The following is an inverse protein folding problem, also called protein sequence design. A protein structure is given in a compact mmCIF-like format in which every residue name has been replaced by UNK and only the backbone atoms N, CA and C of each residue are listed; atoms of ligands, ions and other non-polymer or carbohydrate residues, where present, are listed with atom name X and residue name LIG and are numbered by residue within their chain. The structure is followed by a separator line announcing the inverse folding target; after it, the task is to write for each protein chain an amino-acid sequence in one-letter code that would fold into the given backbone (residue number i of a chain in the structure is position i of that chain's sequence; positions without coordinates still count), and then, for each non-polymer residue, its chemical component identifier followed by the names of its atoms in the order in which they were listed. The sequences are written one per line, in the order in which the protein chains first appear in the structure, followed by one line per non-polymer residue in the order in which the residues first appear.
data_IF_863135145418
#
_entry.id   IF_863135145418
#
_cell.length_a   1.000
_cell.length_b   1.000
_cell.length_c   1.000
_cell.angle_alpha   90.00
_cell.angle_beta   90.00
_cell.angle_gamma   90.00
#
_symmetry.space_group_name_H-M   'P 1'
#
loop_
_entity.id
_entity.type
_entity.pdbx_description
1 polymer ?
#
# COMPACT_ATOMS: atom_id res chain seq x y z
N UNK A 1 -13.61 -7.61 3.38
CA UNK A 1 -13.96 -6.31 2.22
C UNK A 1 -15.54 -5.94 2.52
N UNK A 2 -15.32 -4.32 2.85
CA UNK A 2 -16.64 -4.14 3.03
C UNK A 2 -17.38 -2.72 2.09
N UNK A 3 -18.36 -3.95 1.59
CA UNK A 3 -19.06 -3.12 0.32
C UNK A 3 -19.48 -1.37 0.46
N UNK A 4 -19.56 -0.71 -0.55
CA UNK A 4 -20.46 0.22 -0.14
C UNK A 4 -20.95 1.23 0.42
N UNK A 5 -22.41 0.27 0.40
CA UNK A 5 -23.70 -0.03 1.46
C UNK A 5 -23.12 0.25 2.76
N UNK A 6 -22.31 -0.71 2.95
CA UNK A 6 -21.53 -0.31 4.84
C UNK A 6 -20.56 0.43 4.98
N UNK A 7 -20.19 1.08 4.18
CA UNK A 7 -19.40 2.04 4.12
C UNK A 7 -20.18 3.43 4.49
N UNK A 8 -21.39 3.37 3.76
CA UNK A 8 -22.13 4.45 4.01
C UNK A 8 -22.89 4.14 4.92
N UNK A 9 -23.52 3.12 5.51
CA UNK A 9 -23.91 2.69 6.55
C UNK A 9 -23.40 3.63 7.58
N UNK A 10 -22.16 2.73 7.72
CA UNK A 10 -21.15 3.44 8.65
C UNK A 10 -20.77 4.74 9.18
N UNK A 11 -20.17 5.60 7.77
CA UNK A 11 -20.33 6.90 7.97
C UNK A 11 -21.31 7.73 8.23
N UNK A 12 -22.87 7.56 8.10
CA UNK A 12 -23.74 8.06 8.84
C UNK A 12 -23.69 8.07 10.47
N UNK A 13 -23.86 6.68 10.91
CA UNK A 13 -23.80 6.04 12.01
C UNK A 13 -22.59 6.83 13.05
N UNK A 14 -21.49 7.44 12.08
CA UNK A 14 -20.50 7.82 12.74
C UNK A 14 -20.53 9.64 13.07
N UNK A 15 -21.35 10.10 11.55
CA UNK A 15 -21.72 11.25 11.87
C UNK A 15 -22.93 11.86 12.66
N UNK A 16 -23.84 10.37 12.81
CA UNK A 16 -25.01 11.05 14.12
C UNK A 16 -24.16 10.65 15.50
N UNK A 17 -23.71 10.24 15.67
CA UNK A 17 -22.80 9.81 17.35
C UNK A 17 -21.45 10.44 17.08
N UNK A 18 -20.63 10.71 16.49
CA UNK A 18 -19.24 10.95 16.13
C UNK A 18 -19.14 12.61 16.05
N UNK A 19 -20.21 13.71 16.05
CA UNK A 19 -20.11 14.81 16.34
C UNK A 19 -18.70 15.65 15.58
N UNK A 20 -17.68 15.52 16.31
CA UNK A 20 -16.49 16.29 16.61
C UNK A 20 -15.41 15.43 15.46
N UNK A 21 -16.03 14.41 14.60
CA UNK A 21 -15.21 13.60 14.10
C UNK A 21 -14.84 14.26 12.68
N UNK A 22 -13.70 14.64 12.64
CA UNK A 22 -13.16 15.09 11.55
C UNK A 22 -13.01 14.47 9.92
N UNK A 23 -12.56 13.48 10.59
CA UNK A 23 -11.75 12.15 9.29
C UNK A 23 -11.99 11.10 9.60
N UNK A 24 -12.58 9.99 9.34
CA UNK A 24 -12.66 8.43 9.22
C UNK A 24 -11.58 7.82 8.18
N UNK A 25 -9.92 7.57 9.01
CA UNK A 25 -9.36 6.61 8.32
C UNK A 25 -9.47 5.33 8.55
N UNK A 26 -8.94 4.52 7.17
CA UNK A 26 -9.44 3.09 7.04
C UNK A 26 -7.80 2.42 6.41
N UNK A 27 -8.18 1.12 6.59
CA UNK A 27 -6.71 0.51 6.11
C UNK A 27 -7.80 -0.03 4.69
N UNK A 28 -7.04 -0.49 3.81
CA UNK A 28 -8.04 -0.82 2.37
C UNK A 28 -6.86 -1.81 1.05
N UNK A 29 -6.87 -2.61 0.50
CA UNK A 29 -6.34 -3.14 -0.63
C UNK A 29 -6.77 -2.17 -1.86
N UNK A 30 -6.17 -2.73 -2.98
CA UNK A 30 -6.17 -2.20 -4.41
C UNK A 30 -7.77 -2.83 -4.53
N UNK A 31 -8.04 -4.03 -4.78
CA UNK A 31 -9.00 -5.02 -4.88
C UNK A 31 -10.07 -4.39 -3.51
N UNK A 32 -9.46 -3.60 -2.61
CA UNK A 32 -11.16 -3.15 -2.14
C UNK A 32 -12.14 -1.68 -2.74
N UNK A 33 -10.83 -0.94 -3.40
CA UNK A 33 -11.30 0.35 -4.27
C UNK A 33 -12.05 -0.78 -5.57
N UNK A 34 -12.01 -1.13 -6.11
CA UNK A 34 -11.73 -1.80 -7.62
C UNK A 34 -13.45 -1.47 -7.71
N UNK A 35 -14.16 -2.04 -6.66
CA UNK A 35 -15.76 -2.14 -7.20
C UNK A 35 -16.51 -0.91 -6.91
N UNK A 36 -15.76 -0.30 -6.29
CA UNK A 36 -16.23 1.24 -5.94
C UNK A 36 -15.93 2.26 -7.22
N UNK A 37 -17.32 2.82 -7.64
CA UNK A 37 -17.23 4.11 -8.50
C UNK A 37 -16.33 4.97 -8.01
N UNK A 38 -16.36 6.31 -8.62
CA UNK A 38 -15.89 7.14 -8.23
C UNK A 38 -17.10 8.53 -7.56
N UNK A 39 -18.39 8.28 -8.09
CA UNK A 39 -18.75 8.86 -7.65
C UNK A 39 -19.82 7.90 -6.12
N UNK A 40 -19.36 6.77 -6.03
CA UNK A 40 -19.23 6.11 -4.42
C UNK A 40 -18.03 6.55 -3.83
N UNK A 41 -17.09 6.70 -3.96
CA UNK A 41 -15.98 7.84 -3.46
C UNK A 41 -16.05 8.79 -3.07
N UNK A 42 -17.07 9.40 -3.94
CA UNK A 42 -16.79 11.12 -3.86
C UNK A 42 -18.08 11.01 -2.59
N UNK A 43 -19.21 10.40 -2.26
CA UNK A 43 -20.04 9.97 -1.40
C UNK A 43 -19.73 9.35 -0.03
N UNK A 44 -18.64 8.94 0.14
CA UNK A 44 -17.53 8.45 1.44
C UNK A 44 -17.02 9.72 1.82
N UNK A 45 -16.57 10.52 0.62
CA UNK A 45 -15.24 12.03 1.06
C UNK A 45 -16.03 12.98 1.64
N UNK A 46 -17.97 13.16 1.34
CA UNK A 46 -18.58 13.98 1.86
C UNK A 46 -18.93 13.22 3.43
N UNK A 47 -18.97 11.62 3.80
CA UNK A 47 -19.30 11.05 4.94
C UNK A 47 -17.94 11.81 5.93
N UNK A 48 -16.69 12.05 5.33
CA UNK A 48 -15.53 12.22 5.80
C UNK A 48 -14.35 10.95 5.70
N UNK A 49 -14.97 10.81 5.27
CA UNK A 49 -13.87 9.24 4.70
C UNK A 49 -12.76 9.96 3.84
N UNK A 50 -11.43 9.73 4.66
CA UNK A 50 -10.60 10.90 4.11
C UNK A 50 -8.87 9.79 4.95
N UNK A 51 -7.70 10.12 4.20
CA UNK A 51 -6.83 8.81 5.39
C UNK A 51 -6.64 7.52 5.00
N UNK A 52 -7.06 7.13 3.62
CA UNK A 52 -6.85 5.51 3.61
C UNK A 52 -5.14 5.01 3.31
N UNK A 53 -4.93 3.73 3.97
CA UNK A 53 -3.76 3.32 4.08
C UNK A 53 -3.86 2.34 3.44
N UNK A 54 -3.25 2.39 2.03
CA UNK A 54 -2.97 1.38 0.83
C UNK A 54 -1.91 0.30 1.03
N UNK A 55 -2.10 -0.99 1.41
CA UNK A 55 -1.30 -1.62 1.46
C UNK A 55 -0.97 -2.48 -0.11
N UNK A 56 -0.15 -1.49 -0.44
CA UNK A 56 0.70 -1.98 -2.26
C UNK A 56 1.40 -2.73 -2.57
N UNK A 57 2.60 -2.55 -1.47
CA UNK A 57 3.40 -3.61 -1.23
C UNK A 57 4.66 -3.52 -2.12
N UNK A 58 4.13 -3.89 -3.96
CA UNK A 58 5.15 -3.61 -4.27
C UNK A 58 4.35 -2.76 -5.39
N UNK A 59 4.76 -2.35 -6.50
CA UNK A 59 4.63 -2.29 -8.17
C UNK A 59 5.30 -2.62 -9.18
N UNK A 60 5.73 -4.08 -8.68
CA UNK A 60 6.56 -4.68 -9.90
C UNK A 60 5.57 -6.06 -9.90
N UNK A 61 4.70 -5.77 -11.60
CA UNK A 61 3.99 -6.96 -11.29
C UNK A 61 4.44 -8.55 -11.41
N UNK A 62 5.68 -8.81 -11.49
CA UNK A 62 6.06 -10.27 -10.68
C UNK A 62 6.28 -10.18 -9.18
N UNK A 63 6.46 -9.47 -8.89
CA UNK A 63 6.38 -9.41 -7.41
C UNK A 63 5.13 -10.21 -6.66
N UNK A 64 4.03 -9.03 -7.38
CA UNK A 64 2.57 -8.72 -6.90
C UNK A 64 2.23 -10.47 -7.30
N UNK A 65 2.39 -10.59 -8.57
CA UNK A 65 2.14 -12.54 -8.95
C UNK A 65 2.52 -13.68 -7.96
N UNK A 66 3.52 -13.65 -7.65
CA UNK A 66 4.27 -14.20 -6.95
C UNK A 66 3.71 -14.51 -4.85
N UNK A 67 3.55 -13.06 -4.79
CA UNK A 67 3.02 -13.04 -3.32
C UNK A 67 1.28 -13.02 -3.82
N UNK A 68 0.75 -13.38 -4.98
CA UNK A 68 -0.50 -13.84 -5.00
C UNK A 68 -1.64 -12.50 -4.50
N UNK A 69 -1.10 -11.49 -4.73
CA UNK A 69 -1.47 -9.97 -4.59
C UNK A 69 -2.99 -10.06 -4.80
N UNK A 70 -3.33 -10.32 -6.40
CA UNK A 70 -4.52 -10.32 -7.13
C UNK A 70 -4.89 -9.33 -7.70
N UNK A 71 -3.85 -8.51 -8.09
CA UNK A 71 -3.87 -7.20 -8.60
C UNK A 71 -2.48 -6.62 -9.32
N UNK A 72 -2.39 -6.03 -10.15
CA UNK A 72 -1.30 -5.53 -11.02
C UNK A 72 -0.79 -4.06 -10.67
N UNK A 73 0.54 -3.32 -11.17
CA UNK A 73 0.76 -2.12 -11.08
C UNK A 73 -0.22 -1.09 -11.78
N UNK A 74 -1.00 -1.47 -12.87
CA UNK A 74 -1.77 -0.78 -13.64
C UNK A 74 -3.01 -0.63 -12.68
N UNK A 75 -3.66 -1.69 -11.95
CA UNK A 75 -4.66 -1.91 -10.89
C UNK A 75 -3.98 -0.70 -9.88
N UNK A 76 -3.07 -0.73 -9.36
CA UNK A 76 -2.59 0.28 -8.46
C UNK A 76 -2.54 1.64 -8.86
N UNK A 77 -2.31 1.83 -10.05
CA UNK A 77 -2.06 3.35 -10.62
C UNK A 77 -3.89 3.78 -10.87
N UNK A 78 -4.57 2.69 -11.35
CA UNK A 78 -6.28 3.15 -11.89
C UNK A 78 -7.05 3.57 -10.56
N UNK A 79 -6.83 2.64 -9.84
CA UNK A 79 -7.40 2.92 -8.39
C UNK A 79 -6.99 3.77 -7.41
N UNK A 80 -5.62 4.10 -7.41
CA UNK A 80 -5.21 5.63 -6.56
C UNK A 80 -5.83 6.65 -7.26
N UNK A 81 -5.66 6.97 -8.68
CA UNK A 81 -6.60 7.86 -9.46
C UNK A 81 -7.68 7.75 -9.12
N UNK A 82 -8.88 7.05 -8.87
CA UNK A 82 -10.03 6.95 -8.21
C UNK A 82 -10.18 7.23 -7.23
N UNK A 83 -9.14 7.47 -6.21
CA UNK A 83 -9.15 8.36 -4.99
C UNK A 83 -9.47 9.97 -5.00
N UNK A 84 -7.78 9.98 -6.12
CA UNK A 84 -7.81 11.77 -6.49
C UNK A 84 -8.42 12.33 -7.14
N UNK A 85 -9.07 11.98 -7.96
CA UNK A 85 -10.58 11.99 -8.20
C UNK A 85 -11.66 12.42 -7.24
N UNK A 86 -11.79 11.47 -6.54
CA UNK A 86 -13.12 11.74 -5.41
C UNK A 86 -12.22 12.49 -4.50
N UNK A 87 -11.18 13.21 -4.34
CA UNK A 87 -10.31 13.89 -3.18
C UNK A 87 -10.14 13.40 -2.08
N UNK A 88 -10.00 12.14 -1.92
CA UNK A 88 -9.67 11.18 -1.15
C UNK A 88 -8.36 11.49 -0.51
N UNK A 89 -7.59 11.90 0.40
CA UNK A 89 -6.25 11.44 0.45
C UNK A 89 -5.89 9.90 0.83
N UNK A 90 -4.61 9.54 0.50
CA UNK A 90 -4.49 8.20 0.43
C UNK A 90 -3.05 7.69 0.72
N UNK A 91 -2.30 7.11 2.09
CA UNK A 91 -1.28 6.79 2.19
C UNK A 91 -0.63 5.34 1.43
N UNK A 92 0.62 5.53 0.87
CA UNK A 92 0.71 3.67 0.10
C UNK A 92 2.16 3.31 1.07
N UNK A 93 1.79 2.07 1.06
CA UNK A 93 2.47 0.98 1.99
C UNK A 93 3.45 0.36 1.12
N UNK A 94 5.26 0.41 1.17
CA UNK A 94 5.52 -0.44 0.54
C UNK A 94 6.84 -1.38 0.99
N UNK A 95 6.38 -2.21 0.73
CA UNK A 95 7.23 -3.56 2.37
C UNK A 95 8.65 -4.21 1.08
N UNK A 96 9.70 -3.68 1.56
CA UNK A 96 11.05 -4.23 0.87
C UNK A 96 11.38 -5.27 1.95
N UNK A 97 12.13 -6.24 0.66
CA UNK A 97 12.40 -7.55 0.45
C UNK A 97 11.38 -8.39 -0.01
N UNK A 98 10.09 -8.23 0.19
CA UNK A 98 9.06 -9.07 -0.79
C UNK A 98 9.65 -9.78 -1.81
N UNK A 99 10.32 -9.29 -2.86
CA UNK A 99 11.27 -9.70 -4.33
C UNK A 99 11.88 -10.90 -3.80
N UNK A 100 12.47 -10.69 -2.94
CA UNK A 100 13.54 -12.07 -2.25
C UNK A 100 15.04 -11.64 -2.60
N UNK A 101 15.79 -12.20 -2.44
CA UNK A 101 17.27 -12.17 -2.49
C UNK A 101 17.14 -11.66 -3.89
N UNK A 102 18.48 -11.17 -4.18
CA UNK A 102 19.03 -10.71 -5.29
C UNK A 102 18.07 -9.74 -6.38
N UNK A 103 16.75 -9.42 -6.09
CA UNK A 103 15.51 -8.89 -6.78
C UNK A 103 15.28 -7.42 -6.35
N UNK A 104 15.44 -7.03 -5.28
CA UNK A 104 14.51 -5.93 -4.61
C UNK A 104 15.57 -4.42 -5.45
N UNK A 105 16.43 -4.19 -5.98
CA UNK A 105 16.34 -3.56 -6.86
C UNK A 105 15.66 -3.08 -8.05
N UNK A 106 15.46 -4.13 -8.52
CA UNK A 106 14.31 -4.23 -9.29
C UNK A 106 13.22 -3.69 -9.36
N UNK A 107 12.58 -4.48 -8.17
CA UNK A 107 11.27 -4.19 -7.06
C UNK A 107 11.25 -2.89 -7.22
N UNK A 108 12.21 -2.30 -6.40
CA UNK A 108 12.41 -0.66 -5.86
C UNK A 108 12.17 0.36 -7.42
N UNK A 109 12.62 -0.07 -8.52
CA UNK A 109 12.56 0.38 -9.56
C UNK A 109 11.31 0.98 -10.30
N UNK A 110 10.24 -0.36 -10.20
CA UNK A 110 9.31 -0.89 -11.20
C UNK A 110 8.72 0.12 -9.77
N UNK A 111 8.24 0.01 -8.87
CA UNK A 111 7.18 0.19 -7.60
C UNK A 111 7.68 1.90 -8.00
N UNK A 112 8.83 2.53 -7.92
CA UNK A 112 8.79 3.73 -8.14
C UNK A 112 8.40 4.06 -9.33
N UNK A 113 8.39 3.81 -10.26
CA UNK A 113 8.11 4.16 -11.63
C UNK A 113 6.06 3.80 -11.61
N UNK A 114 6.21 3.31 -10.76
CA UNK A 114 4.21 3.24 -10.61
C UNK A 114 4.15 4.60 -9.33
N UNK A 115 4.48 4.39 -8.67
CA UNK A 115 4.59 5.68 -7.60
C UNK A 115 4.56 6.82 -7.58
N UNK A 116 5.58 7.13 -8.76
CA UNK A 116 5.92 8.47 -9.70
C UNK A 116 4.85 8.91 -10.58
N UNK A 117 3.38 8.02 -10.95
CA UNK A 117 2.52 8.80 -11.51
C UNK A 117 1.19 8.99 -10.54
N UNK A 118 1.77 8.87 -9.39
CA UNK A 118 0.32 9.09 -7.73
C UNK A 118 0.44 10.50 -7.44
N UNK A 119 -0.29 10.37 -6.19
CA UNK A 119 0.27 11.68 -5.45
C UNK A 119 -0.61 11.05 -3.90
N UNK A 120 0.29 10.27 -3.39
CA UNK A 120 0.00 10.09 -2.37
C UNK A 120 0.52 10.77 -1.27
N UNK A 121 -0.39 11.38 -0.15
CA UNK A 121 -0.14 12.05 0.87
C UNK A 121 1.18 11.14 1.78
N UNK A 122 1.41 10.31 2.39
CA UNK A 122 2.59 9.60 2.59
C UNK A 122 3.01 8.12 1.74
N UNK A 123 4.46 8.13 1.98
CA UNK A 123 4.55 6.39 1.44
C UNK A 123 5.27 5.63 2.58
N UNK A 124 4.87 4.83 3.15
CA UNK A 124 5.60 3.87 4.33
C UNK A 124 6.05 3.13 4.16
N UNK A 125 7.37 2.91 4.46
CA UNK A 125 8.20 1.98 4.74
C UNK A 125 8.16 0.83 5.46
N UNK A 126 8.37 -0.61 5.26
CA UNK A 126 7.83 -1.44 6.37
C UNK A 126 8.97 -2.51 5.58
N UNK A 127 9.44 -3.13 6.37
CA UNK A 127 10.60 -4.61 6.01
C UNK A 127 9.75 -5.50 6.14
N UNK A 128 9.60 -6.87 5.23
CA UNK A 128 8.96 -7.82 5.60
C UNK A 128 9.58 -8.62 6.58
N UNK A 129 8.48 -9.04 7.37
CA UNK A 129 8.62 -9.76 8.83
C UNK A 129 7.85 -11.32 8.04
N UNK A 130 8.57 -12.45 7.97
CA UNK A 130 7.83 -13.88 7.87
C UNK A 130 7.45 -14.47 9.14
N UNK A 131 6.09 -15.09 9.38
CA UNK A 131 5.49 -15.32 10.53
C UNK A 131 5.35 -16.98 10.09
N UNK A 132 5.81 -17.92 11.12
CA UNK A 132 6.08 -19.28 10.64
C UNK A 132 4.52 -19.68 10.51
N UNK A 133 3.56 -18.95 10.59
CA UNK A 133 2.04 -19.53 9.99
C UNK A 133 1.71 -19.56 8.49
N UNK A 134 2.61 -18.31 7.89
CA UNK A 134 2.61 -18.08 6.52
C UNK A 134 3.15 -18.90 5.44
N UNK A 135 2.24 -18.84 4.10
CA UNK A 135 2.61 -20.08 3.15
C UNK A 135 4.03 -19.09 2.81
N UNK A 136 4.70 -18.31 3.01
CA UNK A 136 5.71 -17.41 2.05
C UNK A 136 7.01 -18.47 3.23
N UNK A 137 6.76 -18.53 4.67
CA UNK A 137 7.49 -19.17 5.81
C UNK A 137 7.46 -21.15 4.96
N UNK A 138 6.60 -21.51 4.92
CA UNK A 138 6.52 -22.76 3.95
C UNK A 138 7.44 -22.77 2.79
N UNK A 139 7.29 -21.84 1.64
CA UNK A 139 8.16 -21.60 0.72
C UNK A 139 9.79 -21.56 1.14
N UNK A 140 10.13 -20.64 1.89
CA UNK A 140 11.24 -20.66 2.62
C UNK A 140 11.70 -21.96 2.82
N UNK A 141 10.89 -22.87 3.70
CA UNK A 141 11.44 -24.32 4.02
C UNK A 141 11.62 -24.79 2.78
N UNK A 142 10.74 -24.84 1.82
CA UNK A 142 11.08 -25.62 0.57
C UNK A 142 12.41 -25.25 -0.22
N UNK A 143 12.60 -23.95 -0.08
CA UNK A 143 13.97 -23.40 -0.77
C UNK A 143 13.43 -22.74 -2.23
N UNK A 144 12.13 -22.26 -2.37
CA UNK A 144 11.38 -21.67 -2.95
C UNK A 144 11.27 -20.38 -3.29
N UNK A 145 11.43 -19.55 -1.74
CA UNK A 145 11.88 -18.42 -1.53
C UNK A 145 12.69 -17.98 -0.66
N UNK A 146 13.45 -17.41 -0.82
CA UNK A 146 14.97 -16.94 0.20
C UNK A 146 14.91 -15.37 0.22
N UNK A 147 15.22 -14.98 1.82
CA UNK A 147 14.59 -13.74 1.75
C UNK A 147 15.79 -12.77 1.33
N UNK A 148 15.80 -11.48 1.22
CA UNK A 148 16.71 -10.82 1.00
C UNK A 148 17.40 -10.30 2.21
N UNK A 149 19.06 -10.21 1.97
CA UNK A 149 19.45 -10.14 3.80
C UNK A 149 19.16 -8.42 3.92
N UNK A 150 19.07 -7.97 5.38
CA UNK A 150 18.94 -6.47 5.71
C UNK A 150 20.09 -5.84 4.43
N UNK A 151 21.15 -6.07 4.19
CA UNK A 151 21.93 -5.03 3.27
C UNK A 151 21.05 -4.61 1.85
N UNK A 152 20.65 -6.00 1.44
CA UNK A 152 19.76 -5.82 0.16
C UNK A 152 18.74 -5.03 0.32
N UNK A 153 17.92 -4.78 1.42
CA UNK A 153 16.79 -4.58 2.06
C UNK A 153 17.55 -3.12 1.80
N UNK A 154 18.17 -2.45 2.20
CA UNK A 154 18.92 -1.55 2.60
C UNK A 154 18.86 -0.49 1.14
N UNK A 155 19.46 -1.42 0.37
CA UNK A 155 20.04 -1.21 -0.98
C UNK A 155 18.97 -0.44 -1.66
N UNK A 156 17.71 -1.31 -1.95
CA UNK A 156 16.68 -1.56 -2.31
C UNK A 156 15.58 -0.21 -2.03
N UNK A 157 15.94 0.22 -0.79
CA UNK A 157 15.17 1.33 0.18
C UNK A 157 15.87 2.64 -0.84
N UNK A 158 17.49 2.62 -0.83
CA UNK A 158 18.09 3.34 -1.02
C UNK A 158 17.55 4.08 -2.69
N UNK A 159 17.20 2.67 -3.67
CA UNK A 159 17.18 2.66 -4.96
C UNK A 159 15.72 3.11 -5.15
N UNK A 160 14.99 2.62 -4.68
CA UNK A 160 13.51 3.48 -4.95
C UNK A 160 13.19 4.86 -4.46
N UNK A 161 14.25 5.49 -2.94
CA UNK A 161 13.99 6.98 -2.70
C UNK A 161 14.94 7.47 -4.28
N UNK A 162 16.25 6.95 -4.28
CA UNK A 162 16.38 7.94 -5.51
C UNK A 162 16.20 7.80 -7.19
N UNK A 163 14.77 6.87 -6.74
CA UNK A 163 14.22 7.30 -8.12
C UNK A 163 12.70 7.88 -7.83
N UNK A 164 12.67 8.01 -6.52
CA UNK A 164 10.89 8.99 -6.44
C UNK A 164 11.49 10.15 -6.99
N UNK A 165 10.34 10.83 -8.20
CA UNK A 165 10.31 12.42 -8.08
C UNK A 165 9.10 12.92 -7.83
N UNK A 166 7.71 12.32 -7.02
CA UNK A 166 6.84 13.06 -6.45
C UNK A 166 7.05 13.66 -5.26
N UNK A 167 6.07 14.87 -4.76
CA UNK A 167 6.58 15.42 -3.72
C UNK A 167 4.86 14.36 -2.45
N UNK A 168 5.98 13.72 -1.77
CA UNK A 168 5.54 12.59 -0.91
C UNK A 168 6.21 12.50 0.61
N UNK A 169 5.21 12.81 1.76
CA UNK A 169 6.40 12.54 3.14
C UNK A 169 6.64 10.91 3.29
N UNK A 170 8.16 10.50 3.39
CA UNK A 170 8.38 9.62 3.53
C UNK A 170 8.90 8.93 5.03
N UNK A 171 7.93 7.84 5.56
CA UNK A 171 7.89 7.12 6.79
C UNK A 171 8.50 5.85 6.93
N UNK A 172 9.19 5.37 7.82
CA UNK A 172 10.13 4.35 8.06
C UNK A 172 10.10 3.55 10.10
N UNK A 173 8.88 4.74 10.74
CA UNK A 173 9.21 4.67 12.02
C UNK A 173 8.30 3.52 12.21
N UNK A 174 8.07 2.20 11.67
CA UNK A 174 7.54 0.85 12.13
C UNK A 174 8.76 -0.35 12.72
N UNK A 175 8.11 -1.00 13.67
CA UNK A 175 9.14 -1.63 14.57
C UNK A 175 9.70 -2.70 13.45
N UNK A 176 9.01 -3.58 12.22
CA UNK A 176 10.17 -4.19 11.34
C UNK A 176 10.91 -2.92 11.21
N UNK A 177 10.94 -2.14 10.87
CA UNK A 177 12.36 -1.64 10.17
C UNK A 177 13.89 -1.55 11.10
N UNK A 178 14.70 -2.05 11.06
CA UNK A 178 15.86 -1.91 11.40
C UNK A 178 16.60 -0.82 12.11
N UNK A 179 16.26 0.37 11.11
CA UNK A 179 16.60 1.71 11.64
C UNK A 179 14.84 2.41 11.60
N UNK A 180 14.17 2.84 12.31
CA UNK A 180 13.36 3.96 11.87
C UNK A 180 13.19 5.25 11.56
N UNK A 181 13.35 5.66 10.33
CA UNK A 181 13.14 7.55 10.29
C UNK A 181 12.10 8.02 9.46
#
# INVERSE_FOLDING_TARGET
VLSYNRLLDLGLLIRKYLRHCESIGMFARISDIKPKTVEELKNLRHLGFDGISIGTESGNDNTLAVMNKGYTANDIIEQCKKLEEANIRYNLVYLTGLAGKGKGERNAINTANVFNQLHPFTVNFVSLTVFSESELYEEIQRGSFVEATEHERLLELRTFISRLHIKTTLLGNTVSNTVPF
#
